data_IF_394979808658
#
_entry.id   IF_394979808658
#
_cell.length_a   1.000
_cell.length_b   1.000
_cell.length_c   1.000
_cell.angle_alpha   90.00
_cell.angle_beta   90.00
_cell.angle_gamma   90.00
#
_symmetry.space_group_name_H-M   'P 1'
#
loop_
_entity.id
_entity.type
_entity.pdbx_description
1 polymer ?
#
# COMPACT_ATOMS: atom_id res chain seq x y z
N UNK A 1 -6.03 -6.87 9.79
CA UNK A 1 -6.47 -6.31 8.59
C UNK A 1 -6.71 -5.02 9.23
N UNK A 2 -5.60 -3.89 8.04
CA UNK A 2 -5.14 -2.90 8.46
C UNK A 2 -6.18 -1.90 7.32
N UNK A 3 -6.51 -0.72 7.09
CA UNK A 3 -6.81 0.22 6.26
C UNK A 3 -6.42 1.50 6.01
N UNK A 4 -6.30 2.01 5.56
CA UNK A 4 -5.75 3.62 5.20
C UNK A 4 -6.41 4.28 3.57
N UNK A 5 -7.02 5.23 4.02
CA UNK A 5 -8.02 5.51 2.34
C UNK A 5 -8.17 7.10 2.59
N UNK A 6 -7.54 8.19 1.61
CA UNK A 6 -7.18 9.53 1.57
C UNK A 6 -7.90 10.22 -0.17
N UNK A 7 -8.25 11.17 -0.29
CA UNK A 7 -8.14 11.79 -1.64
C UNK A 7 -7.12 13.07 -0.91
N UNK A 8 -6.29 13.31 -1.99
CA UNK A 8 -5.38 14.11 -2.20
C UNK A 8 -5.52 14.79 -3.85
N UNK A 9 -5.34 15.76 -4.05
CA UNK A 9 -5.35 16.68 -5.17
C UNK A 9 -3.50 16.44 -5.70
N UNK A 10 -3.46 16.32 -7.15
CA UNK A 10 -2.25 15.97 -7.40
C UNK A 10 -1.94 15.28 -8.92
N UNK A 11 -0.90 15.23 -9.28
CA UNK A 11 -0.81 14.22 -10.76
C UNK A 11 -0.52 13.26 -10.22
N UNK A 12 -1.56 12.07 -11.30
CA UNK A 12 -0.99 10.63 -10.62
C UNK A 12 -0.19 10.07 -10.63
N UNK A 13 0.75 10.17 -12.05
CA UNK A 13 2.15 9.65 -11.82
C UNK A 13 2.94 10.01 -10.77
N UNK A 14 3.15 11.07 -10.70
CA UNK A 14 3.77 11.63 -9.49
C UNK A 14 3.49 10.86 -8.42
N UNK A 15 2.16 10.21 -8.10
CA UNK A 15 1.79 9.84 -6.89
C UNK A 15 2.08 8.75 -6.51
N UNK A 16 1.81 8.02 -7.71
CA UNK A 16 2.26 6.46 -7.80
C UNK A 16 3.33 6.23 -7.56
N UNK A 17 4.87 7.30 -8.36
CA UNK A 17 5.42 6.81 -8.26
C UNK A 17 6.15 7.00 -7.05
N UNK A 18 5.84 8.35 -6.41
CA UNK A 18 6.15 8.72 -4.94
C UNK A 18 5.93 7.71 -4.32
N UNK A 19 4.50 6.94 -4.14
CA UNK A 19 4.31 5.70 -3.17
C UNK A 19 5.35 4.70 -3.15
N UNK A 20 5.62 4.54 -4.84
CA UNK A 20 5.82 3.26 -5.10
C UNK A 20 7.57 3.29 -4.24
N UNK A 21 8.54 4.34 -4.33
CA UNK A 21 9.57 4.63 -4.30
C UNK A 21 9.48 4.45 -2.72
N UNK A 22 8.73 5.53 -1.77
CA UNK A 22 8.56 5.24 -0.26
C UNK A 22 8.31 3.80 0.40
N UNK A 23 6.94 3.17 -0.73
CA UNK A 23 6.59 2.00 -0.41
C UNK A 23 8.40 0.63 -0.51
N UNK A 24 8.98 0.93 -1.52
CA UNK A 24 10.02 0.24 -1.64
C UNK A 24 11.45 0.06 -0.69
N UNK A 25 11.44 1.56 -0.88
CA UNK A 25 12.30 1.92 0.50
C UNK A 25 12.42 1.90 1.61
N UNK A 26 11.17 1.34 2.34
CA UNK A 26 10.32 1.55 3.78
C UNK A 26 11.29 0.19 4.61
N UNK A 27 11.85 -1.12 4.18
CA UNK A 27 12.92 -1.39 4.62
C UNK A 27 13.26 -2.96 3.79
N UNK A 28 14.18 -3.69 4.35
CA UNK A 28 14.74 -4.67 3.35
C UNK A 28 13.98 -6.09 2.84
N UNK A 29 13.10 -5.94 3.19
CA UNK A 29 11.92 -7.14 3.38
C UNK A 29 10.91 -7.00 2.56
N UNK A 30 10.54 -5.78 1.89
CA UNK A 30 8.82 -5.24 1.29
C UNK A 30 9.61 -5.38 -0.09
N UNK A 31 8.62 -6.03 -0.98
CA UNK A 31 8.75 -6.54 -2.04
C UNK A 31 7.84 -6.43 -2.96
N UNK A 32 7.92 -5.59 -4.25
CA UNK A 32 6.63 -5.88 -4.83
C UNK A 32 6.46 -6.76 -5.32
N UNK A 33 5.58 -7.45 -5.58
CA UNK A 33 4.91 -8.71 -6.25
C UNK A 33 4.62 -8.47 -7.14
N UNK A 34 3.01 -7.76 -7.09
CA UNK A 34 2.65 -7.49 -8.94
C UNK A 34 1.87 -6.16 -9.05
N UNK A 35 2.14 -5.80 -9.75
CA UNK A 35 1.04 -4.68 -10.58
C UNK A 35 0.46 -4.81 -11.31
N UNK A 36 -0.72 -3.30 -12.02
CA UNK A 36 -1.26 -3.67 -12.69
C UNK A 36 -1.81 -2.10 -13.32
N UNK A 37 -1.86 -1.74 -14.13
CA UNK A 37 -2.06 -0.07 -14.84
C UNK A 37 -3.05 -0.29 -15.76
N UNK A 38 -4.26 0.36 -15.33
CA UNK A 38 -5.48 0.46 -16.35
C UNK A 38 -6.25 1.63 -17.01
N UNK A 39 -6.56 1.93 -18.06
CA UNK A 39 -7.34 3.42 -17.72
C UNK A 39 -8.65 3.31 -18.59
N UNK A 40 -9.86 4.00 -17.95
CA UNK A 40 -11.18 4.28 -18.69
C UNK A 40 -11.21 5.52 -18.74
N UNK A 41 -11.35 6.05 -20.00
CA UNK A 41 -11.65 7.01 -20.05
C UNK A 41 -10.16 8.22 -19.83
N UNK A 42 -10.68 8.92 -18.58
CA UNK A 42 -9.91 10.01 -18.52
C UNK A 42 -9.75 9.59 -16.58
N UNK A 43 -10.41 8.54 -16.15
CA UNK A 43 -9.97 7.40 -15.02
C UNK A 43 -8.56 6.90 -15.20
N UNK A 44 -7.33 7.09 -14.61
CA UNK A 44 -6.57 5.95 -14.26
C UNK A 44 -6.74 5.35 -12.83
N UNK A 45 -5.64 4.24 -12.91
CA UNK A 45 -5.79 3.05 -11.53
C UNK A 45 -4.43 2.53 -11.89
N UNK A 46 -4.03 2.50 -10.81
CA UNK A 46 -2.90 1.66 -10.46
C UNK A 46 -2.79 1.09 -9.25
N UNK A 47 -2.73 -0.54 -9.17
CA UNK A 47 -2.74 -1.17 -8.55
C UNK A 47 -1.27 -2.07 -8.12
N UNK A 48 -0.70 -2.10 -6.83
CA UNK A 48 0.73 -2.42 -6.43
C UNK A 48 0.47 -3.90 -5.49
N UNK A 49 0.53 -4.84 -5.53
CA UNK A 49 0.81 -5.90 -4.54
C UNK A 49 1.92 -6.19 -3.95
N UNK A 50 2.43 -5.61 -2.50
CA UNK A 50 3.48 -5.93 -2.07
C UNK A 50 3.22 -7.04 -0.88
N UNK A 51 4.59 -7.88 -0.87
CA UNK A 51 4.83 -8.21 0.32
C UNK A 51 5.73 -8.18 1.30
N UNK A 52 5.34 -8.54 2.38
CA UNK A 52 7.04 -7.96 3.69
C UNK A 52 6.56 -9.55 4.69
N UNK A 53 8.20 -9.73 4.79
CA UNK A 53 8.85 -10.58 5.76
C UNK A 53 8.94 -10.11 7.50
N UNK A 54 7.95 -10.34 8.20
CA UNK A 54 8.17 -10.10 9.53
C UNK A 54 8.64 -11.09 10.70
N UNK A 55 10.11 -10.63 11.07
CA UNK A 55 11.32 -11.76 12.17
C UNK A 55 10.70 -11.62 13.49
N UNK A 56 10.07 -10.80 13.65
CA UNK A 56 9.03 -10.59 14.78
C UNK A 56 8.35 -11.47 15.33
N UNK A 57 7.54 -12.48 14.60
CA UNK A 57 6.65 -13.45 14.46
C UNK A 57 6.42 -13.92 13.01
N UNK A 58 7.78 -14.62 12.80
CA UNK A 58 7.53 -15.60 11.48
C UNK A 58 6.87 -15.40 10.51
N UNK A 59 6.03 -14.34 10.42
CA UNK A 59 4.87 -14.15 8.99
C UNK A 59 5.47 -13.08 8.09
N UNK A 60 4.04 -13.76 7.14
CA UNK A 60 4.37 -12.67 5.75
C UNK A 60 2.73 -11.79 5.55
N UNK A 61 3.03 -10.50 5.46
CA UNK A 61 1.54 -9.67 5.14
C UNK A 61 1.74 -9.18 3.74
N UNK A 62 0.77 -8.89 3.22
CA UNK A 62 0.38 -8.27 2.20
C UNK A 62 0.25 -7.10 2.14
N UNK A 63 0.39 -6.21 1.44
CA UNK A 63 0.02 -4.83 1.33
C UNK A 63 -0.51 -4.61 0.02
N UNK A 64 -2.01 -4.29 -0.31
CA UNK A 64 -2.93 -3.94 -1.45
C UNK A 64 -2.67 -2.29 -1.63
N UNK A 65 -2.03 -1.71 -2.65
CA UNK A 65 -2.61 -0.15 -2.67
C UNK A 65 -2.97 -0.36 -3.96
N UNK A 66 -4.09 0.41 -4.36
CA UNK A 66 -4.85 1.05 -5.11
C UNK A 66 -5.02 2.72 -5.04
N UNK A 67 -4.42 3.03 -6.46
CA UNK A 67 -4.51 4.33 -6.89
C UNK A 67 -5.32 5.02 -7.88
N UNK A 68 -6.55 5.61 -7.87
CA UNK A 68 -7.38 6.18 -8.70
C UNK A 68 -7.28 7.79 -8.92
N UNK A 69 -6.91 8.23 -9.86
CA UNK A 69 -6.79 9.72 -10.81
C UNK A 69 -7.86 9.80 -11.40
N UNK A 70 -8.73 10.79 -11.28
CA UNK A 70 -9.60 11.41 -12.40
C UNK A 70 -9.64 13.04 -12.24
N UNK A 71 -8.65 13.62 -13.50
CA UNK A 71 -8.52 14.86 -13.45
C UNK A 71 -7.91 14.83 -12.13
N UNK A 72 -7.65 16.13 -11.54
CA UNK A 72 -6.20 16.16 -10.10
C UNK A 72 -6.43 15.68 -8.56
N UNK A 73 -7.55 14.72 -8.71
CA UNK A 73 -8.18 14.37 -7.36
C UNK A 73 -7.80 12.73 -7.73
N UNK A 74 -6.88 12.41 -6.42
CA UNK A 74 -6.23 11.10 -6.44
C UNK A 74 -6.85 10.44 -5.33
N UNK A 75 -7.66 9.58 -5.37
CA UNK A 75 -8.16 8.43 -4.20
C UNK A 75 -6.86 7.61 -4.09
N UNK A 76 -6.62 7.30 -2.71
CA UNK A 76 -5.99 6.05 -2.45
C UNK A 76 -6.26 5.23 -1.57
N UNK A 77 -5.97 3.72 -1.70
CA UNK A 77 -6.30 2.80 -0.54
C UNK A 77 -5.50 2.18 -0.61
N UNK A 78 -5.11 1.75 0.73
CA UNK A 78 -4.10 0.84 1.12
C UNK A 78 -4.77 -0.27 1.82
N UNK A 79 -4.75 -1.23 1.77
CA UNK A 79 -4.86 -2.50 2.38
C UNK A 79 -4.16 -3.29 3.30
N UNK A 80 -3.49 -3.42 4.07
CA UNK A 80 -3.07 -3.88 4.67
C UNK A 80 -3.58 -5.58 5.51
N UNK A 81 -3.26 -7.02 4.49
CA UNK A 81 -3.44 -8.11 5.23
C UNK A 81 -2.61 -9.39 5.57
N UNK A 82 -2.97 -10.62 6.08
CA UNK A 82 -1.92 -11.46 6.39
C UNK A 82 -1.26 -11.25 7.63
N UNK A 83 -0.49 -12.07 7.77
CA UNK A 83 0.49 -11.52 8.91
C UNK A 83 -0.34 -12.46 10.24
N UNK A 84 -1.37 -13.73 10.29
CA UNK A 84 -2.25 -14.63 10.79
C UNK A 84 -1.16 -15.55 11.32
N UNK A 85 -0.32 -16.05 12.23
CA UNK A 85 0.56 -17.38 12.49
C UNK A 85 -0.74 -17.77 13.03
N UNK A 86 -2.02 -18.42 12.59
CA UNK A 86 -2.57 -19.58 13.63
C UNK A 86 -4.17 -19.45 12.64
N UNK A 87 -4.91 -21.03 12.96
CA UNK A 87 -5.97 -20.68 12.38
C UNK A 87 -6.99 -20.53 13.45
N UNK A 88 -6.86 -20.67 14.88
CA UNK A 88 -7.14 -20.16 15.74
C UNK A 88 -7.40 -18.70 16.40
N UNK A 89 -6.02 -18.24 16.58
CA UNK A 89 -5.29 -16.78 16.72
C UNK A 89 -4.69 -16.09 15.80
N UNK A 90 -5.35 -15.16 15.34
CA UNK A 90 -4.33 -14.30 14.68
C UNK A 90 -3.74 -13.00 14.98
N UNK A 91 -2.10 -13.88 15.37
CA UNK A 91 -1.05 -12.81 15.85
C UNK A 91 -0.05 -12.36 14.95
N UNK A 92 -0.66 -11.67 14.23
CA UNK A 92 -0.04 -10.71 13.46
C UNK A 92 1.38 -9.48 13.94
N UNK A 93 0.76 -8.92 15.33
CA UNK A 93 1.75 -8.04 15.83
C UNK A 93 1.71 -6.59 15.73
N UNK A 94 0.68 -6.73 14.55
CA UNK A 94 0.73 -5.53 13.95
C UNK A 94 1.26 -5.24 12.05
N UNK A 95 1.51 -6.62 12.18
CA UNK A 95 2.41 -6.32 10.65
C UNK A 95 1.59 -5.65 9.33
N UNK A 96 -0.13 -5.82 9.59
CA UNK A 96 -0.36 -5.25 8.46
C UNK A 96 -1.31 -3.63 9.02
N UNK A 97 -0.77 -3.43 10.03
CA UNK A 97 -0.60 -1.72 10.33
C UNK A 97 0.52 -0.90 9.97
N UNK A 98 1.45 -1.60 10.53
CA UNK A 98 3.08 -1.14 10.05
C UNK A 98 3.48 -0.96 8.39
N UNK A 99 2.40 -1.98 7.72
CA UNK A 99 2.45 -1.49 6.07
C UNK A 99 1.39 -0.53 5.49
N UNK A 100 0.22 -0.18 6.15
CA UNK A 100 -0.58 0.74 5.96
C UNK A 100 0.28 2.62 6.86
N UNK A 101 0.61 2.12 7.67
CA UNK A 101 1.21 3.70 8.25
C UNK A 101 2.14 3.79 6.96
N UNK A 102 3.22 3.00 6.40
CA UNK A 102 3.95 3.61 5.34
C UNK A 102 2.77 4.39 4.08
N UNK A 103 2.39 3.82 3.98
CA UNK A 103 1.47 4.68 2.89
C UNK A 103 1.34 5.60 3.73
N UNK A 104 0.60 5.64 4.63
CA UNK A 104 -0.21 7.04 5.80
C UNK A 104 1.01 8.10 5.10
N UNK A 105 2.18 8.03 6.06
CA UNK A 105 3.28 8.90 6.11
C UNK A 105 3.67 9.03 4.72
N UNK A 106 3.58 8.64 3.62
CA UNK A 106 3.98 8.86 2.39
C UNK A 106 2.73 9.88 2.24
N UNK A 107 2.09 9.74 2.16
CA UNK A 107 1.06 10.55 1.26
C UNK A 107 0.61 11.61 2.20
N UNK A 108 1.21 11.94 3.54
CA UNK A 108 1.24 13.37 4.09
C UNK A 108 2.19 14.04 3.88
N UNK A 109 3.25 13.08 3.65
CA UNK A 109 4.57 14.47 2.77
C UNK A 109 3.95 14.88 1.09
N UNK A 110 2.89 14.57 0.49
CA UNK A 110 2.38 15.33 -0.79
C UNK A 110 1.34 16.05 -0.36
N UNK A 111 0.51 16.18 1.12
CA UNK A 111 -0.21 17.07 1.04
C UNK A 111 0.31 18.45 1.56
#
# INVERSE_FOLDING_TARGET
MAKYEKTITGQFEEVVSHLQNDIANSGISMKLVDESNYTLGDTKIAVRVYDKYFMRNGNRASLSLTVVGSDSNIYISAIGAGGGSGVFINFSLGAENDMVAIVERSVEQLV
#
